data_IF_001443525250
#
_entry.id   IF_001443525250
#
_cell.length_a   1.000
_cell.length_b   1.000
_cell.length_c   1.000
_cell.angle_alpha   90.00
_cell.angle_beta   90.00
_cell.angle_gamma   90.00
#
_symmetry.space_group_name_H-M   'P 1'
#
loop_
_entity.id
_entity.type
_entity.pdbx_description
1 polymer ?
#
# COMPACT_ATOMS: atom_id res chain seq x y z
N UNK A 1 -8.24 -6.90 28.68
CA UNK A 1 -8.53 -6.83 27.16
C UNK A 1 -7.13 -6.63 26.77
N UNK A 2 -6.12 -7.27 25.86
CA UNK A 2 -5.42 -7.31 25.02
C UNK A 2 -5.78 -6.14 23.77
N UNK A 3 -5.93 -4.88 23.98
CA UNK A 3 -5.85 -4.61 22.29
C UNK A 3 -4.60 -4.84 21.64
N UNK A 4 -4.80 -5.33 20.58
CA UNK A 4 -3.44 -6.24 20.02
C UNK A 4 -3.20 -4.80 19.32
N UNK A 5 -1.70 -4.09 19.72
CA UNK A 5 -1.23 -3.04 19.15
C UNK A 5 -1.48 -3.06 17.87
N UNK A 6 -1.31 -2.38 16.58
CA UNK A 6 -1.27 -2.24 15.73
C UNK A 6 0.30 -2.09 15.27
N UNK A 7 0.55 -3.22 14.76
CA UNK A 7 2.23 -3.91 14.97
C UNK A 7 2.63 -2.35 13.84
N UNK A 8 4.03 -1.54 14.38
CA UNK A 8 4.93 -0.92 13.66
C UNK A 8 4.44 -0.78 12.22
N UNK A 9 4.72 -2.44 11.50
CA UNK A 9 4.66 -2.31 10.16
C UNK A 9 3.42 -1.87 9.43
N UNK A 10 2.09 -1.46 10.23
CA UNK A 10 0.44 -1.35 10.05
C UNK A 10 0.82 0.39 9.91
N UNK A 11 1.26 1.07 10.93
CA UNK A 11 1.65 2.41 10.80
C UNK A 11 2.33 2.52 9.48
N UNK A 12 3.16 2.14 9.32
CA UNK A 12 4.54 2.43 8.15
C UNK A 12 3.70 3.00 7.28
N UNK A 13 2.38 2.07 7.18
CA UNK A 13 1.43 2.51 5.30
C UNK A 13 0.21 3.55 5.91
N UNK A 14 0.50 4.14 6.80
CA UNK A 14 -1.08 4.99 7.04
C UNK A 14 -1.34 5.66 6.44
N UNK A 15 -0.34 6.91 5.77
CA UNK A 15 -1.23 7.76 4.54
C UNK A 15 -1.39 6.84 3.48
N UNK A 16 -0.82 5.81 2.84
CA UNK A 16 -1.07 5.38 1.53
C UNK A 16 -2.30 4.54 1.70
N UNK A 17 -2.70 3.70 2.89
CA UNK A 17 -3.73 3.29 3.31
C UNK A 17 -4.86 4.22 3.41
N UNK A 18 -4.63 5.50 4.53
CA UNK A 18 -5.33 6.56 4.05
C UNK A 18 -6.19 7.13 2.57
N UNK A 19 -5.33 7.22 1.67
CA UNK A 19 -5.85 7.39 0.46
C UNK A 19 -6.69 6.32 -0.18
N UNK A 20 -6.36 5.04 -0.15
CA UNK A 20 -7.30 3.77 -0.76
C UNK A 20 -8.20 3.88 0.44
N UNK A 21 -8.10 3.90 1.60
CA UNK A 21 -9.98 4.12 2.28
C UNK A 21 -10.79 5.33 2.08
N UNK A 22 -10.13 6.95 1.49
CA UNK A 22 -10.91 7.86 1.21
C UNK A 22 -11.67 6.85 -0.56
N UNK A 23 -10.69 6.52 -1.49
CA UNK A 23 -11.10 6.26 -2.21
C UNK A 23 -12.17 5.06 -2.46
N UNK A 24 -11.94 4.48 -1.46
CA UNK A 24 -13.07 2.98 -1.06
C UNK A 24 -14.31 3.56 -0.56
N UNK A 25 -14.42 4.99 0.26
CA UNK A 25 -15.12 5.27 0.71
C UNK A 25 -16.16 6.36 -0.52
N UNK A 26 -15.54 6.67 -1.57
CA UNK A 26 -15.98 7.57 -2.68
C UNK A 26 -15.97 8.81 -3.12
N UNK A 27 -14.72 8.99 -1.71
CA UNK A 27 -14.16 10.27 -2.53
C UNK A 27 -13.42 10.67 -3.41
N UNK A 28 -13.38 11.31 -4.46
CA UNK A 28 -12.83 11.60 -5.94
C UNK A 28 -12.33 12.01 -5.25
N UNK A 29 -11.92 12.89 -4.41
CA UNK A 29 -10.78 14.31 -4.59
C UNK A 29 -9.92 14.80 -3.34
N UNK A 30 -8.83 13.83 -3.56
CA UNK A 30 -8.13 13.82 -2.28
C UNK A 30 -7.06 15.19 -2.48
N UNK A 31 -6.76 15.57 -1.42
CA UNK A 31 -5.49 16.64 -0.91
C UNK A 31 -4.37 16.17 -1.97
N UNK A 32 -3.45 17.28 -2.45
CA UNK A 32 -2.71 17.10 -3.63
C UNK A 32 -1.10 16.83 -3.06
N UNK A 33 -0.99 16.63 -1.67
CA UNK A 33 -0.12 16.05 -0.96
C UNK A 33 0.03 14.54 -0.66
N UNK A 34 -1.56 14.29 -0.28
CA UNK A 34 -1.73 12.80 -0.19
C UNK A 34 -1.45 11.66 -1.17
N UNK A 35 -2.36 12.59 -2.75
CA UNK A 35 -1.66 12.07 -4.31
C UNK A 35 -0.77 12.08 -4.42
N UNK A 36 0.35 12.67 -4.24
CA UNK A 36 1.94 12.76 -4.97
C UNK A 36 2.62 11.42 -3.60
N UNK A 37 2.44 11.30 -2.28
CA UNK A 37 2.60 10.89 -1.52
C UNK A 37 2.53 9.08 -2.00
N UNK A 38 1.17 8.76 -1.86
CA UNK A 38 0.32 7.74 -2.88
C UNK A 38 1.43 7.33 -3.79
N UNK A 39 1.91 7.91 -4.87
CA UNK A 39 2.29 7.89 -6.70
C UNK A 39 3.84 7.31 -5.69
N UNK A 40 4.28 8.09 -5.51
CA UNK A 40 5.59 8.21 -4.91
C UNK A 40 5.90 6.48 -3.72
N UNK A 41 5.56 6.69 -3.05
CA UNK A 41 5.36 4.98 -2.41
C UNK A 41 4.91 3.96 -3.15
N UNK A 42 4.54 4.14 -4.17
CA UNK A 42 3.90 3.17 -5.57
C UNK A 42 4.74 3.02 -6.21
N UNK A 43 5.42 3.67 -7.08
CA UNK A 43 6.17 3.56 -8.12
C UNK A 43 7.72 2.75 -7.15
N UNK A 44 8.25 3.69 -6.10
CA UNK A 44 9.54 2.99 -5.34
C UNK A 44 9.13 1.54 -4.64
N UNK A 45 7.82 1.14 -4.72
CA UNK A 45 7.74 0.00 -3.80
C UNK A 45 7.66 -1.13 -5.36
N UNK A 46 6.98 -0.54 -6.54
CA UNK A 46 7.17 -1.31 -7.44
C UNK A 46 8.74 -1.49 -8.19
N UNK A 47 9.41 -0.59 -8.02
CA UNK A 47 11.22 -0.76 -8.45
C UNK A 47 11.75 -1.58 -7.46
N UNK A 48 11.37 -1.34 -6.33
CA UNK A 48 11.71 -2.75 -5.30
C UNK A 48 11.11 -3.69 -5.29
N UNK A 49 10.18 -3.87 -5.46
CA UNK A 49 9.84 -5.91 -5.99
C UNK A 49 9.86 -6.20 -7.20
N UNK A 50 10.48 -5.47 -7.93
CA UNK A 50 11.10 -6.07 -9.13
C UNK A 50 12.46 -6.50 -9.16
N UNK A 51 13.06 -5.04 -8.94
CA UNK A 51 15.04 -5.14 -8.45
C UNK A 51 15.16 -4.79 -6.69
N UNK A 52 15.04 -5.67 -6.10
CA UNK A 52 15.58 -5.36 -4.61
C UNK A 52 16.83 -4.70 -4.20
N UNK A 53 17.95 -5.01 -5.37
CA UNK A 53 19.16 -4.06 -4.79
C UNK A 53 19.28 -2.74 -5.39
N UNK A 54 18.11 -2.10 -6.04
CA UNK A 54 17.38 -0.62 -6.31
C UNK A 54 17.26 0.33 -4.75
N UNK A 55 17.43 -0.09 -3.63
CA UNK A 55 17.35 0.38 -2.44
C UNK A 55 18.31 1.49 -2.25
N UNK A 56 17.95 2.63 -2.21
CA UNK A 56 18.69 3.74 -1.81
C UNK A 56 18.31 4.59 -0.87
N UNK A 57 19.41 5.53 -0.13
CA UNK A 57 19.17 6.34 0.87
C UNK A 57 17.38 7.19 0.43
N UNK A 58 17.38 7.72 -0.51
CA UNK A 58 16.00 8.26 -0.47
C UNK A 58 14.74 7.38 -0.43
N UNK A 59 14.95 6.31 -0.92
CA UNK A 59 13.43 5.11 -0.64
C UNK A 59 13.37 5.50 0.79
N UNK A 60 11.22 5.30 0.25
CA UNK A 60 11.20 5.64 2.06
C UNK A 60 10.84 3.97 2.64
N UNK A 61 10.95 4.14 3.88
CA UNK A 61 10.18 3.08 4.63
C UNK A 61 8.85 2.24 4.40
N UNK A 62 7.72 3.43 3.65
CA UNK A 62 6.57 2.52 3.28
C UNK A 62 6.95 1.72 1.97
N UNK A 63 7.37 2.82 1.11
CA UNK A 63 7.84 1.84 -0.22
C UNK A 63 8.37 0.72 -0.07
N UNK A 64 9.46 0.64 0.87
CA UNK A 64 10.49 -0.71 1.06
C UNK A 64 9.01 -1.95 2.04
N UNK A 65 8.36 -1.13 2.79
CA UNK A 65 6.88 -1.93 3.04
C UNK A 65 6.39 -2.44 2.26
N UNK A 66 5.63 -2.17 1.16
CA UNK A 66 5.36 -1.88 0.33
C UNK A 66 5.43 -3.48 -0.66
N UNK A 67 6.95 -2.88 -0.94
CA UNK A 67 7.77 -3.63 -1.72
C UNK A 67 7.67 -5.47 -1.62
N UNK A 68 8.05 -5.15 0.36
CA UNK A 68 7.77 -6.97 1.15
C UNK A 68 6.61 -7.38 0.58
N UNK A 69 5.44 -6.21 0.97
CA UNK A 69 4.18 -7.45 0.92
C UNK A 69 3.55 -7.41 -0.07
N UNK A 70 4.10 -6.55 -1.88
CA UNK A 70 3.76 -7.08 -2.73
C UNK A 70 4.17 -8.79 -3.43
N UNK A 71 5.45 -8.76 -2.46
CA UNK A 71 6.64 -9.91 -3.08
C UNK A 71 6.14 -10.92 -2.63
N UNK A 72 5.19 -10.53 -0.78
CA UNK A 72 4.87 -11.97 0.00
C UNK A 72 3.25 -12.39 -0.85
N UNK A 73 2.37 -11.27 -0.90
CA UNK A 73 1.23 -11.25 -1.37
C UNK A 73 1.09 -11.10 -2.84
N UNK A 74 0.83 -12.15 -3.71
CA UNK A 74 0.34 -12.32 -4.48
C UNK A 74 -0.76 -11.51 -5.27
N UNK A 75 -1.95 -11.70 -4.62
CA UNK A 75 -3.07 -10.86 -4.47
C UNK A 75 -2.80 -9.50 -4.61
N UNK A 76 -1.55 -9.02 -3.32
CA UNK A 76 -1.44 -7.66 -3.73
C UNK A 76 -1.04 -6.88 -4.92
N UNK A 77 0.05 -7.97 -5.39
CA UNK A 77 1.03 -7.21 -6.81
C UNK A 77 -0.44 -7.41 -7.61
N UNK A 78 -1.48 -7.96 -7.69
CA UNK A 78 -2.67 -7.82 -8.97
C UNK A 78 -3.61 -7.37 -8.93
N UNK A 79 -3.45 -6.88 -7.70
CA UNK A 79 -4.56 -5.71 -7.49
C UNK A 79 -4.12 -4.54 -7.74
N UNK A 80 -2.78 -4.25 -7.57
CA UNK A 80 -2.05 -2.82 -7.97
C UNK A 80 -1.44 -3.42 -9.44
N UNK A 81 -1.35 -4.48 -10.08
CA UNK A 81 -1.50 -4.16 -11.75
C UNK A 81 -2.44 -3.48 -12.15
N UNK A 82 -1.36 -2.75 -13.44
CA UNK A 82 -1.92 -1.57 -13.97
C UNK A 82 -2.22 -0.27 -13.70
N UNK A 83 -2.50 0.29 -12.08
CA UNK A 83 -1.69 1.36 -11.14
C UNK A 83 -0.88 1.86 -11.43
N UNK A 84 -0.96 3.01 -12.22
CA UNK A 84 0.45 3.94 -12.10
C UNK A 84 -0.09 4.93 -11.55
N UNK A 85 -0.95 5.41 -10.99
CA UNK A 85 -0.60 6.48 -9.92
C UNK A 85 -2.51 6.12 -9.66
N UNK A 86 -2.60 7.30 -8.34
CA UNK A 86 -3.55 7.48 -7.20
C UNK A 86 -4.87 7.40 -8.06
N UNK A 87 -4.58 8.41 -9.65
CA UNK A 87 -6.15 8.86 -10.47
C UNK A 87 -6.20 7.10 -10.84
N UNK A 88 -5.37 6.45 -11.48
CA UNK A 88 -6.27 5.27 -11.79
C UNK A 88 -6.93 4.26 -11.02
N UNK A 89 -6.72 4.89 -9.64
CA UNK A 89 -7.26 3.96 -8.44
C UNK A 89 -8.81 4.35 -8.30
N UNK A 90 -9.33 2.93 -9.20
CA UNK A 90 -11.16 3.16 -8.90
C UNK A 90 -11.24 2.43 -7.53
N UNK A 91 -12.63 2.59 -6.91
CA UNK A 91 -13.42 2.25 -5.90
C UNK A 91 -13.43 0.77 -5.38
N UNK A 92 -13.06 -0.37 -6.58
CA UNK A 92 -13.20 -1.50 -6.48
C UNK A 92 -11.27 -2.28 -6.37
N UNK A 93 -10.47 -1.39 -7.08
CA UNK A 93 -9.11 -1.56 -6.93
C UNK A 93 -8.85 -0.62 -5.42
N UNK A 94 -9.48 0.02 -5.03
CA UNK A 94 -8.84 0.42 -3.41
C UNK A 94 -9.23 -0.51 -2.70
N UNK A 95 -10.64 -1.09 -2.60
CA UNK A 95 -11.21 -1.84 -1.71
C UNK A 95 -10.45 -3.32 -1.87
N UNK A 96 -10.04 -3.92 -3.09
CA UNK A 96 -9.04 -5.17 -3.31
C UNK A 96 -7.88 -5.50 -2.57
N UNK A 97 -7.19 -3.30 -3.14
CA UNK A 97 -6.01 -3.38 -2.39
C UNK A 97 -5.83 -3.28 -0.48
N UNK A 98 -7.04 -2.78 -0.65
CA UNK A 98 -7.19 -2.71 1.36
C UNK A 98 -6.96 -3.77 1.78
N UNK A 99 -8.23 -4.88 1.31
CA UNK A 99 -8.17 -6.26 1.68
C UNK A 99 -7.90 -6.88 1.59
N UNK A 100 -6.07 -7.19 1.03
CA UNK A 100 -4.88 -7.57 0.64
C UNK A 100 -3.59 -6.72 1.41
N UNK A 101 -3.69 -5.81 2.06
CA UNK A 101 -2.81 -5.38 2.88
C UNK A 101 -3.20 -5.44 4.50
N UNK A 102 -4.28 -5.60 4.98
CA UNK A 102 -4.86 -6.19 6.02
C UNK A 102 -3.98 -7.64 6.13
N UNK A 103 -3.21 -7.09 7.59
CA UNK A 103 -2.97 -8.64 8.18
C UNK A 103 -3.70 -9.88 8.21
N UNK A 104 -3.79 -10.90 7.20
CA UNK A 104 -4.23 -12.10 7.43
C UNK A 104 -3.52 -12.48 8.88
N UNK A 105 -4.39 -11.88 9.53
CA UNK A 105 -3.93 -13.31 11.52
C UNK A 105 -3.72 -14.06 10.74
N UNK A 106 -2.30 -15.29 10.95
CA UNK A 106 -2.17 -16.34 10.46
C UNK A 106 -3.08 -17.06 11.07
N UNK A 107 -3.99 -18.16 10.52
CA UNK A 107 -5.00 -18.78 11.16
C UNK A 107 -3.98 -19.68 12.32
N UNK A 108 -3.99 -19.28 13.46
CA UNK A 108 -3.40 -20.18 14.55
C UNK A 108 -3.46 -21.48 14.44
N UNK A 109 -3.08 -22.64 13.66
CA UNK A 109 -2.87 -23.67 14.05
C UNK A 109 -1.99 -24.47 14.71
#
# INVERSE_FOLDING_TARGET
MLAAMPSENNRRLELFRLALVLIDRGNRELPHPLSLHFDDVLHQARILSDDPSAISPDVTPQAVQLANDMRVYEGLRDALAGVNSIGDVSQTVAHEVLRNLEPRLASAY
#
